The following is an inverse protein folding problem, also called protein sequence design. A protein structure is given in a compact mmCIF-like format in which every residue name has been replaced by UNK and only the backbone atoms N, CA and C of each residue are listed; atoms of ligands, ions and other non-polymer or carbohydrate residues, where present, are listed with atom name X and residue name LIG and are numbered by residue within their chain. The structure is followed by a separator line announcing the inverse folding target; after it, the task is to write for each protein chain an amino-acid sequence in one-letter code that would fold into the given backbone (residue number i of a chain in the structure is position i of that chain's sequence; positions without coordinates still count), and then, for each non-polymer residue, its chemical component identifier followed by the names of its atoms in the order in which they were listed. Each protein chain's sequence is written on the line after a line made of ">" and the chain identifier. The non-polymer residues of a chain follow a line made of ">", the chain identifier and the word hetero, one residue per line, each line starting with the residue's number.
data_IF_747607902347
#
_entry.id   IF_747607902347
#
_cell.length_a   1.000
_cell.length_b   1.000
_cell.length_c   1.000
_cell.angle_alpha   90.00
_cell.angle_beta   90.00
_cell.angle_gamma   90.00
#
_symmetry.space_group_name_H-M   'P 1'
#
loop_
_entity.id
_entity.type
_entity.pdbx_description
1 polymer ?
#
# COMPACT_ATOMS: atom_id res chain seq x y z
N UNK A 1 21.21 -11.43 3.89
CA UNK A 1 19.70 -11.76 2.87
C UNK A 1 18.78 -10.41 4.40
N UNK A 2 17.93 -9.59 4.21
CA UNK A 2 16.74 -8.91 4.78
C UNK A 2 16.22 -9.72 4.73
N UNK A 3 14.93 -9.57 5.78
CA UNK A 3 13.66 -10.79 6.34
C UNK A 3 13.21 -10.21 5.66
N UNK A 4 11.97 -10.73 5.11
CA UNK A 4 10.89 -10.40 4.02
C UNK A 4 10.40 -8.86 5.55
N UNK A 5 10.10 -9.16 6.91
CA UNK A 5 9.78 -8.33 7.49
C UNK A 5 10.36 -7.12 7.19
N UNK A 6 11.68 -7.08 7.35
CA UNK A 6 12.53 -6.19 7.34
C UNK A 6 11.92 -5.10 5.68
N UNK A 7 12.08 -5.91 4.45
CA UNK A 7 11.67 -5.50 3.48
C UNK A 7 10.48 -4.87 3.49
N UNK A 8 9.07 -5.32 4.23
CA UNK A 8 8.31 -4.84 4.62
C UNK A 8 8.25 -3.41 5.53
N UNK A 9 8.60 -3.47 6.91
CA UNK A 9 8.79 -2.77 7.45
C UNK A 9 9.47 -1.15 6.42
N UNK A 10 10.48 -1.42 5.76
CA UNK A 10 11.30 -0.59 5.02
C UNK A 10 10.20 -0.19 4.15
N UNK A 11 9.25 -0.85 2.85
CA UNK A 11 8.62 -0.11 2.13
C UNK A 11 7.63 0.86 2.39
N UNK A 12 6.45 0.41 3.70
CA UNK A 12 5.39 0.79 4.29
C UNK A 12 6.39 2.37 5.26
N UNK A 13 7.24 2.50 5.50
CA UNK A 13 7.93 3.76 6.17
C UNK A 13 8.34 4.80 4.76
N UNK A 14 9.23 4.17 3.92
CA UNK A 14 9.44 4.76 2.81
C UNK A 14 7.54 5.39 2.12
N UNK A 15 6.63 3.92 1.98
CA UNK A 15 5.35 4.29 1.25
C UNK A 15 4.44 6.15 2.11
N UNK A 16 4.79 5.47 3.71
CA UNK A 16 4.08 7.30 4.52
C UNK A 16 4.99 8.39 4.10
N UNK A 17 6.56 8.05 4.00
CA UNK A 17 7.32 9.43 3.58
C UNK A 17 6.56 9.47 2.22
N UNK A 18 6.70 9.09 1.33
CA UNK A 18 6.12 9.53 -0.18
C UNK A 18 4.49 9.90 -0.72
N UNK A 19 4.10 9.55 0.61
CA UNK A 19 2.63 9.89 0.69
C UNK A 19 2.14 10.68 1.61
N UNK A 20 2.55 11.54 2.43
CA UNK A 20 2.52 12.20 3.65
C UNK A 20 1.14 12.36 3.80
N UNK A 21 0.00 12.69 3.26
CA UNK A 21 -1.40 12.81 3.17
C UNK A 21 -2.48 11.90 3.50
N UNK A 22 -1.70 10.51 3.53
CA UNK A 22 -2.56 9.77 2.78
C UNK A 22 -1.74 9.00 4.31
N UNK A 23 -3.05 8.45 5.39
CA UNK A 23 -2.55 8.10 6.56
C UNK A 23 -2.74 6.99 6.61
N UNK A 24 -2.07 5.96 7.10
CA UNK A 24 -1.61 4.49 6.85
C UNK A 24 -1.74 3.53 8.52
N UNK A 25 -2.69 2.62 8.09
CA UNK A 25 -3.32 1.84 9.52
C UNK A 25 -2.59 0.69 9.23
N UNK A 26 -1.71 -0.26 9.85
CA UNK A 26 -1.39 -1.42 10.27
C UNK A 26 -2.50 -2.46 10.74
N UNK A 27 -3.49 -3.45 9.87
CA UNK A 27 -4.46 -4.54 10.51
C UNK A 27 -3.95 -5.91 10.75
N UNK A 28 -4.63 -6.86 11.05
CA UNK A 28 -4.55 -8.20 11.38
C UNK A 28 -4.80 -8.64 10.19
N UNK A 29 -5.89 -8.69 9.77
CA UNK A 29 -7.07 -9.24 8.72
C UNK A 29 -8.27 -8.47 8.22
N UNK A 30 -8.72 -8.43 7.15
CA UNK A 30 -9.60 -7.48 7.20
C UNK A 30 -10.67 -8.37 6.47
N UNK A 31 -12.24 -8.54 7.35
CA UNK A 31 -13.47 -9.15 6.80
C UNK A 31 -14.03 -7.41 5.86
N UNK A 32 -14.15 -7.30 4.40
CA UNK A 32 -14.08 -6.43 3.85
C UNK A 32 -15.43 -6.49 3.86
N UNK A 33 -16.23 -5.63 4.38
CA UNK A 33 -18.18 -5.48 4.11
C UNK A 33 -18.19 -4.40 3.11
N UNK A 34 -18.33 -4.93 1.53
CA UNK A 34 -18.65 -4.40 0.89
C UNK A 34 -18.30 -4.49 -0.74
N UNK A 35 -18.76 -4.55 -1.88
CA UNK A 35 -18.31 -4.29 -3.41
C UNK A 35 -16.60 -3.97 -3.55
N UNK A 36 -16.06 -4.91 -3.47
CA UNK A 36 -14.33 -4.45 -3.81
C UNK A 36 -14.45 -4.40 -5.03
N UNK A 37 -13.44 -3.44 -5.11
CA UNK A 37 -12.42 -2.83 -6.87
C UNK A 37 -10.83 -3.75 -6.86
N UNK A 38 -10.77 -4.01 -7.72
CA UNK A 38 -9.32 -4.33 -7.70
C UNK A 38 -8.95 -3.35 -8.67
N UNK A 39 -7.41 -2.69 -7.72
CA UNK A 39 -6.67 -1.91 -8.06
C UNK A 39 -5.54 -2.50 -9.19
N UNK A 40 -5.33 -2.14 -10.41
CA UNK A 40 -3.28 -3.10 -10.40
C UNK A 40 -2.39 -2.30 -10.17
N UNK A 41 -2.54 -0.61 -9.91
CA UNK A 41 -1.33 -0.23 -9.65
C UNK A 41 -1.79 0.28 -8.29
N UNK A 42 -0.69 0.19 -7.07
CA UNK A 42 -0.50 0.69 -5.98
C UNK A 42 -0.22 2.40 -6.25
N UNK A 43 0.51 2.57 -7.02
CA UNK A 43 0.97 3.71 -7.20
C UNK A 43 -0.33 4.69 -7.48
N UNK A 44 -1.44 4.33 -8.04
CA UNK A 44 -2.70 4.82 -8.61
C UNK A 44 -3.44 4.92 -7.13
N UNK A 45 -3.63 3.91 -6.46
CA UNK A 45 -4.21 3.84 -4.99
C UNK A 45 -3.74 4.73 -4.24
N UNK A 46 -2.26 5.01 -4.18
CA UNK A 46 -1.90 5.53 -2.87
C UNK A 46 -1.67 7.43 -3.44
N UNK A 47 -1.43 7.59 -4.24
CA UNK A 47 -2.02 8.90 -5.28
C UNK A 47 -3.29 9.38 -4.94
N UNK A 48 -4.42 8.47 -4.97
CA UNK A 48 -5.33 9.28 -4.82
C UNK A 48 -5.85 9.38 -3.82
N UNK A 49 -5.14 8.18 -2.90
CA UNK A 49 -5.47 8.68 -0.99
C UNK A 49 -4.57 9.71 -1.02
N UNK A 50 -3.80 10.02 -1.49
CA UNK A 50 -2.82 11.12 -0.90
C UNK A 50 -2.97 12.29 -1.20
N UNK A 51 -4.04 12.43 -2.12
CA UNK A 51 -4.71 13.63 -3.40
C UNK A 51 -6.18 13.78 -1.98
N UNK A 52 -6.90 13.04 -1.57
CA UNK A 52 -8.08 12.74 -1.21
C UNK A 52 -8.25 12.97 0.64
N UNK A 53 -6.89 12.78 0.65
CA UNK A 53 -6.11 12.28 2.56
C UNK A 53 -7.43 11.12 3.03
N UNK A 54 -7.43 10.18 2.27
CA UNK A 54 -7.87 8.85 2.81
C UNK A 54 -7.08 7.86 3.17
N UNK A 55 -7.54 7.37 4.18
CA UNK A 55 -7.20 6.04 5.00
C UNK A 55 -6.58 4.98 4.45
N UNK A 56 -5.43 4.65 4.19
CA UNK A 56 -4.58 3.44 4.01
C UNK A 56 -4.68 2.31 4.54
N UNK A 57 -5.35 1.18 4.62
CA UNK A 57 -5.71 0.39 5.53
C UNK A 57 -4.65 -0.52 4.90
N UNK A 58 -3.88 -1.40 5.73
CA UNK A 58 -2.70 -2.69 4.70
C UNK A 58 -2.86 -3.65 6.11
N UNK A 59 -2.50 -4.89 5.43
CA UNK A 59 -1.99 -6.39 6.44
C UNK A 59 -1.15 -7.38 5.91
N UNK A 60 -0.72 -7.51 6.46
CA UNK A 60 0.60 -8.91 5.27
C UNK A 60 -0.42 -10.40 5.79
N UNK A 61 -0.87 -10.99 4.94
CA UNK A 61 -1.35 -12.22 5.16
C UNK A 61 -0.13 -13.29 5.18
N UNK A 62 -0.29 -14.09 5.97
CA UNK A 62 1.03 -14.93 6.64
C UNK A 62 0.91 -16.09 5.95
N UNK A 63 -0.02 -16.45 5.45
CA UNK A 63 -0.28 -17.89 4.94
C UNK A 63 -0.25 -17.67 3.06
N UNK A 64 -0.43 -16.78 2.46
CA UNK A 64 0.14 -16.61 1.12
C UNK A 64 1.28 -15.82 1.01
N UNK A 65 1.79 -14.55 1.81
CA UNK A 65 2.37 -14.21 1.74
C UNK A 65 2.58 -12.82 1.25
N UNK A 66 1.51 -12.34 0.73
CA UNK A 66 0.83 -11.24 -0.04
C UNK A 66 0.52 -9.97 1.07
N UNK A 67 0.85 -8.96 0.63
CA UNK A 67 0.44 -7.47 1.50
C UNK A 67 -0.76 -7.13 0.91
N UNK A 68 -1.54 -6.88 1.59
CA UNK A 68 -2.84 -6.09 1.25
C UNK A 68 -2.55 -4.33 1.65
N UNK A 69 -3.40 -3.62 0.48
CA UNK A 69 -3.69 -2.79 0.11
C UNK A 69 -5.38 -2.30 0.39
N UNK A 70 -5.69 -1.54 1.33
CA UNK A 70 -7.23 -1.42 1.26
C UNK A 70 -7.45 0.14 1.52
N UNK A 71 -8.79 1.08 0.65
CA UNK A 71 -9.31 1.71 1.20
C UNK A 71 -10.53 1.93 0.88
N UNK A 72 -11.03 2.51 1.90
CA UNK A 72 -12.61 2.91 1.16
C UNK A 72 -13.68 4.39 0.73
N UNK A 73 -14.12 3.96 -0.08
CA UNK A 73 -14.34 5.51 -0.88
C UNK A 73 -15.54 5.09 -1.41
N UNK A 74 -16.73 6.05 -1.24
CA UNK A 74 -18.19 5.88 -1.82
C UNK A 74 -18.56 4.80 -1.88
N UNK A 75 -18.71 4.00 -0.73
CA UNK A 75 -19.63 3.29 -0.54
C UNK A 75 -18.18 1.48 -1.34
N UNK A 76 -17.38 1.77 -1.96
CA UNK A 76 -16.52 0.89 -2.54
C UNK A 76 -15.00 0.52 -1.57
N UNK A 77 -14.64 -0.53 -1.73
CA UNK A 77 -13.58 -1.12 -1.13
C UNK A 77 -12.64 -1.23 -2.12
N UNK A 78 -11.37 -0.25 -2.47
CA UNK A 78 -10.44 -0.70 -3.23
C UNK A 78 -9.13 -1.09 -2.97
N UNK A 79 -8.69 -2.37 -3.54
CA UNK A 79 -8.01 -3.23 -3.06
C UNK A 79 -6.75 -3.00 -4.29
N UNK A 80 -5.90 -3.61 -3.60
CA UNK A 80 -4.67 -3.63 -3.96
C UNK A 80 -3.67 -4.54 -3.36
N UNK A 81 -3.14 -6.12 -3.99
CA UNK A 81 -2.60 -7.16 -3.40
C UNK A 81 -0.88 -6.98 -4.58
N UNK A 82 0.00 -7.53 -3.35
CA UNK A 82 1.29 -7.81 -3.86
C UNK A 82 2.20 -8.25 -3.33
N UNK A 83 3.08 -9.29 -3.63
CA UNK A 83 4.20 -9.73 -2.60
C UNK A 83 5.10 -9.19 -1.96
N UNK A 84 5.83 -8.99 -0.78
CA UNK A 84 6.19 -8.43 -0.11
C UNK A 84 7.70 -8.28 -1.10
N UNK A 85 8.27 -8.87 -1.75
CA UNK A 85 9.61 -8.61 -2.62
C UNK A 85 8.94 -7.52 -3.70
N UNK A 86 7.78 -7.72 -4.34
CA UNK A 86 7.22 -6.57 -5.42
C UNK A 86 6.73 -4.99 -4.35
N UNK A 87 6.48 -5.37 -3.41
CA UNK A 87 6.01 -4.15 -2.94
C UNK A 87 7.45 -3.53 -2.59
N UNK A 88 8.49 -4.07 -2.50
CA UNK A 88 9.86 -3.61 -2.29
C UNK A 88 10.17 -3.07 -3.05
N UNK A 89 10.13 -3.68 -4.56
CA UNK A 89 10.27 -2.97 -5.84
C UNK A 89 10.11 -1.83 -6.05
N UNK A 90 8.77 -2.11 -6.02
CA UNK A 90 7.30 -0.90 -6.14
C UNK A 90 7.88 0.35 -5.33
N UNK A 91 8.24 0.31 -4.56
CA UNK A 91 8.82 1.10 -3.62
C UNK A 91 9.97 2.14 -3.63
N UNK A 92 10.77 1.54 -3.89
CA UNK A 92 12.51 1.84 -4.75
C UNK A 92 12.00 2.36 -6.19
N UNK A 93 11.13 1.82 -6.70
CA UNK A 93 10.68 3.03 -8.41
C UNK A 93 10.21 4.20 -7.91
N UNK A 94 9.10 3.91 -7.11
CA UNK A 94 8.05 5.28 -6.07
C UNK A 94 9.03 6.23 -5.91
N UNK A 95 10.09 6.11 -4.77
CA UNK A 95 10.93 6.50 -4.46
C UNK A 95 11.93 7.29 -5.67
N UNK A 96 12.65 6.88 -6.61
CA UNK A 96 13.65 7.24 -7.57
C UNK A 96 12.80 7.91 -8.47
N UNK A 97 11.27 7.92 -8.76
CA UNK A 97 10.89 8.89 -9.90
C UNK A 97 10.27 10.26 -9.07
N UNK A 98 10.01 10.00 -7.59
CA UNK A 98 9.31 11.45 -6.79
C UNK A 98 10.58 11.94 -6.60
N UNK A 99 12.13 11.32 -6.34
CA UNK A 99 13.45 12.17 -6.03
C UNK A 99 13.62 12.74 -7.59
N UNK A 100 13.38 12.22 -8.89
CA UNK A 100 13.90 12.61 -9.88
C UNK A 100 13.30 13.77 -10.79
N UNK A 101 12.27 14.13 -9.65
CA UNK A 101 11.19 15.67 -10.56
C UNK A 101 12.00 16.27 -9.63
N UNK A 102 13.13 16.58 -9.03
CA UNK A 102 13.88 17.49 -8.16
C UNK A 102 14.94 18.42 -8.72
#
# INVERSE_FOLDING_TARGET
>A
MKSKADLLKYAIVELKRLFPNAPFLGIRSEVFEGTQVKVESLEELLDVCNKLNLLVEYYLDEDTGKVHFSTAYQGRIFVHECIVEELYDITNRLRELKESVV
#
